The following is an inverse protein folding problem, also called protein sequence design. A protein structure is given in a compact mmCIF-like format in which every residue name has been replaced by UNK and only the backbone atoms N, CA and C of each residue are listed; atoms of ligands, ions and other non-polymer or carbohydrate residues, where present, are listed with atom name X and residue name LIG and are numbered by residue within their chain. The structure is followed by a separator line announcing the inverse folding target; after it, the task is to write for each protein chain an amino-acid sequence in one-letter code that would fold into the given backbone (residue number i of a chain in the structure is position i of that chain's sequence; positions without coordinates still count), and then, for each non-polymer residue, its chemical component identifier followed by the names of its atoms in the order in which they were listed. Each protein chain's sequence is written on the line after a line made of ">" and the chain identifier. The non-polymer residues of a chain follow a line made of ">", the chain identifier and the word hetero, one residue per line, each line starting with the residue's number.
data_IF_537856754858
#
_entry.id   IF_537856754858
#
_cell.length_a   1.000
_cell.length_b   1.000
_cell.length_c   1.000
_cell.angle_alpha   90.00
_cell.angle_beta   90.00
_cell.angle_gamma   90.00
#
_symmetry.space_group_name_H-M   'P 1'
#
loop_
_entity.id
_entity.type
_entity.pdbx_description
1 polymer ?
#
# COMPACT_ATOMS: atom_id res chain seq x y z
N UNK A 1 -15.29 -27.93 6.65
CA UNK A 1 -16.52 -27.22 6.30
C UNK A 1 -16.00 -25.83 5.14
N UNK A 2 -16.99 -26.14 3.94
CA UNK A 2 -16.58 -25.53 2.88
C UNK A 2 -17.16 -23.91 2.93
N UNK A 3 -16.30 -23.26 2.91
CA UNK A 3 -17.20 -21.80 2.84
C UNK A 3 -17.64 -21.53 1.71
N UNK A 4 -19.26 -21.29 1.92
CA UNK A 4 -19.99 -20.16 0.93
C UNK A 4 -19.34 -19.15 1.09
N UNK A 5 -19.08 -18.30 -0.60
CA UNK A 5 -18.60 -17.36 -1.05
C UNK A 5 -18.78 -16.36 -0.22
N UNK A 6 -17.68 -15.23 0.21
CA UNK A 6 -18.05 -13.72 0.61
C UNK A 6 -19.47 -13.17 0.16
N UNK A 7 -20.03 -13.06 1.36
CA UNK A 7 -21.56 -12.03 1.01
C UNK A 7 -20.98 -10.53 1.30
N UNK A 8 -20.07 -10.48 2.23
CA UNK A 8 -19.94 -9.31 3.09
C UNK A 8 -18.21 -9.05 2.97
N UNK A 9 -18.24 -7.75 3.24
CA UNK A 9 -16.78 -6.92 3.43
C UNK A 9 -16.41 -6.16 4.82
N UNK A 10 -15.65 -6.56 5.31
CA UNK A 10 -15.00 -5.48 6.45
C UNK A 10 -13.79 -5.02 6.08
N UNK A 11 -13.26 -3.42 6.28
CA UNK A 11 -12.16 -2.94 6.07
C UNK A 11 -11.37 -2.39 7.44
N UNK A 12 -9.98 -2.80 7.36
CA UNK A 12 -9.32 -2.51 9.00
C UNK A 12 -7.74 -1.90 8.40
N UNK A 13 -7.79 -0.48 8.25
CA UNK A 13 -6.90 -0.28 8.41
C UNK A 13 -5.90 0.10 9.49
N UNK A 14 -4.99 -0.15 9.63
CA UNK A 14 -3.61 0.21 10.41
C UNK A 14 -3.45 1.46 10.35
N UNK A 15 -3.61 2.79 10.61
CA UNK A 15 -3.24 4.02 10.86
C UNK A 15 -2.20 4.55 11.77
N UNK A 16 -0.87 3.94 11.26
CA UNK A 16 0.50 4.08 12.12
C UNK A 16 1.05 4.90 11.10
N UNK A 17 2.13 6.43 11.47
CA UNK A 17 2.78 6.50 10.99
C UNK A 17 4.22 6.00 10.52
N UNK A 18 4.06 6.17 9.15
CA UNK A 18 5.75 5.38 8.72
C UNK A 18 6.56 5.92 8.13
N UNK A 19 6.29 7.46 8.13
CA UNK A 19 7.49 8.16 7.58
C UNK A 19 8.17 8.40 8.54
N UNK A 20 9.66 8.69 7.71
CA UNK A 20 11.24 8.48 8.48
C UNK A 20 11.17 9.35 9.81
N UNK A 21 11.69 9.06 10.51
CA UNK A 21 11.97 10.34 11.85
C UNK A 21 12.66 11.89 11.27
N UNK A 22 12.11 12.66 12.40
CA UNK A 22 12.59 13.80 12.13
C UNK A 22 12.70 14.58 11.03
N UNK A 23 11.18 14.15 10.55
CA UNK A 23 10.74 15.10 9.34
C UNK A 23 11.35 16.34 9.21
N UNK A 24 11.49 16.86 7.76
CA UNK A 24 12.27 17.61 7.76
C UNK A 24 11.53 18.32 6.35
N UNK A 25 9.98 19.03 5.66
CA UNK A 25 9.28 18.46 4.41
C UNK A 25 9.94 19.81 3.77
N UNK A 26 9.98 19.62 2.15
CA UNK A 26 10.48 20.75 1.31
C UNK A 26 9.54 20.42 0.25
N UNK A 27 8.86 21.52 -0.25
CA UNK A 27 8.15 21.93 -1.22
C UNK A 27 6.92 22.32 -1.00
N UNK A 28 5.61 22.21 -2.23
CA UNK A 28 4.16 22.56 -1.46
C UNK A 28 3.27 21.39 -1.53
N UNK A 29 2.13 21.07 -1.02
CA UNK A 29 1.68 19.84 -0.65
C UNK A 29 0.61 19.61 -2.14
N UNK A 30 0.63 21.22 -2.95
CA UNK A 30 -0.12 21.17 -4.04
C UNK A 30 0.95 21.16 -5.13
N UNK A 31 2.14 20.99 -5.29
CA UNK A 31 3.00 20.45 -5.99
C UNK A 31 4.07 20.05 -6.43
N UNK A 32 3.84 18.86 -5.47
CA UNK A 32 4.55 18.07 -5.17
C UNK A 32 5.78 18.03 -3.47
N UNK A 33 5.75 17.49 -2.42
CA UNK A 33 6.75 17.50 -1.71
C UNK A 33 7.91 16.19 -1.49
N UNK A 34 8.71 16.54 -0.83
CA UNK A 34 9.96 15.87 -0.94
C UNK A 34 10.69 16.04 0.84
N UNK A 35 11.21 15.20 1.45
CA UNK A 35 11.69 14.82 2.85
C UNK A 35 12.86 14.80 3.03
N UNK A 36 13.30 15.24 4.02
CA UNK A 36 15.03 14.89 4.97
C UNK A 36 14.05 14.33 6.07
N UNK A 37 14.71 13.36 6.84
CA UNK A 37 15.09 12.35 7.51
C UNK A 37 16.00 11.38 8.09
N UNK A 38 15.30 10.81 8.88
CA UNK A 38 16.40 9.59 9.66
C UNK A 38 15.22 8.42 9.81
N UNK A 39 15.56 7.21 9.34
CA UNK A 39 14.94 5.62 9.29
C UNK A 39 15.55 5.44 10.86
N UNK A 40 14.56 4.64 11.19
CA UNK A 40 14.88 3.78 12.61
C UNK A 40 14.61 2.78 12.21
N UNK A 41 15.38 1.81 13.06
CA UNK A 41 15.89 0.45 12.89
C UNK A 41 16.87 -0.04 13.81
N UNK A 42 16.81 -1.50 13.33
CA UNK A 42 17.98 -1.92 13.47
C UNK A 42 18.47 -2.47 12.26
N UNK A 43 20.92 -2.27 12.76
CA UNK A 43 21.13 -2.95 11.54
C UNK A 43 21.66 -4.45 11.15
N UNK A 44 20.54 -5.43 12.48
CA UNK A 44 20.34 -6.55 11.93
C UNK A 44 18.87 -6.68 11.34
N UNK A 45 18.98 -7.06 10.17
CA UNK A 45 17.60 -7.54 9.45
C UNK A 45 16.99 -8.44 10.42
N UNK A 46 17.19 -9.73 10.78
CA UNK A 46 16.27 -10.61 11.24
C UNK A 46 15.62 -10.10 12.71
N UNK A 47 16.36 -9.03 13.42
CA UNK A 47 16.02 -8.31 14.52
C UNK A 47 14.93 -7.17 14.36
N UNK A 48 15.43 -6.41 13.42
CA UNK A 48 14.85 -5.64 13.04
C UNK A 48 13.17 -5.43 12.74
N UNK A 49 13.26 -7.00 11.60
CA UNK A 49 11.90 -8.07 11.16
C UNK A 49 11.31 -8.34 12.28
N UNK A 50 11.46 -8.91 12.93
CA UNK A 50 11.24 -9.38 14.12
C UNK A 50 10.41 -7.84 15.36
N UNK A 51 11.54 -7.11 15.31
CA UNK A 51 10.62 -5.86 16.27
C UNK A 51 9.77 -5.12 15.38
N UNK A 52 9.16 -4.92 14.42
CA UNK A 52 8.21 -4.86 13.45
C UNK A 52 7.37 -5.49 13.20
N UNK A 53 7.41 -7.02 13.48
CA UNK A 53 6.44 -7.64 12.92
C UNK A 53 5.70 -7.75 14.98
N UNK A 54 6.90 -7.55 16.28
CA UNK A 54 5.81 -7.25 16.98
C UNK A 54 4.86 -6.23 17.20
N UNK A 55 5.16 -4.83 16.26
CA UNK A 55 3.81 -4.01 16.43
C UNK A 55 3.00 -4.57 15.37
N UNK A 56 3.34 -5.42 14.21
CA UNK A 56 2.17 -5.41 13.91
C UNK A 56 1.50 -6.24 14.25
N UNK A 57 1.81 -7.09 15.02
CA UNK A 57 0.71 -8.16 16.02
C UNK A 57 -0.06 -7.62 16.90
N UNK A 58 0.57 -6.16 17.56
CA UNK A 58 -0.28 -5.90 18.28
C UNK A 58 -1.55 -5.38 17.89
N UNK A 59 -1.44 -4.80 16.31
CA UNK A 59 -2.48 -4.27 15.52
C UNK A 59 -3.48 -5.44 15.17
N UNK A 60 -2.84 -6.29 14.62
CA UNK A 60 -3.22 -7.52 14.23
C UNK A 60 -4.53 -8.18 15.35
N UNK A 61 -4.10 -8.33 16.58
CA UNK A 61 -4.49 -9.11 17.58
C UNK A 61 -5.60 -8.04 18.43
N UNK A 62 -5.40 -6.91 18.61
CA UNK A 62 -6.70 -5.60 18.65
C UNK A 62 -7.66 -6.02 17.85
N UNK A 63 -7.48 -5.75 16.75
CA UNK A 63 -8.46 -5.78 15.14
C UNK A 63 -9.12 -6.98 15.44
N UNK A 64 -8.39 -8.82 15.73
CA UNK A 64 -9.30 -9.45 15.46
C UNK A 64 -9.78 -9.68 16.80
N UNK A 65 -9.92 -8.76 17.99
CA UNK A 65 -10.45 -8.84 19.65
C UNK A 65 -11.22 -7.97 19.39
N UNK A 66 -11.21 -7.56 18.88
CA UNK A 66 -12.46 -6.12 18.47
C UNK A 66 -13.78 -6.89 17.47
N UNK A 67 -13.40 -7.71 16.74
CA UNK A 67 -14.20 -8.08 15.69
C UNK A 67 -15.49 -9.08 16.48
N UNK A 68 -17.03 -8.91 16.06
CA UNK A 68 -17.74 -9.80 16.37
C UNK A 68 -17.82 -11.46 15.68
N UNK A 69 -17.88 -12.25 16.91
CA UNK A 69 -17.61 -13.54 16.98
C UNK A 69 -18.53 -14.35 16.05
N UNK A 70 -17.87 -15.66 15.27
CA UNK A 70 -18.49 -16.68 14.48
C UNK A 70 -19.44 -16.11 13.17
N UNK A 71 -18.46 -14.93 12.66
CA UNK A 71 -19.49 -14.47 11.02
C UNK A 71 -18.41 -15.15 10.21
N UNK A 72 -19.51 -16.06 9.36
CA UNK A 72 -18.65 -17.01 7.94
C UNK A 72 -18.54 -16.36 7.09
N UNK A 73 -19.42 -15.27 6.57
CA UNK A 73 -19.69 -14.67 5.26
C UNK A 73 -19.43 -13.19 5.16
N UNK A 74 -18.21 -13.14 6.31
CA UNK A 74 -17.37 -11.72 5.90
C UNK A 74 -16.22 -11.84 5.89
N UNK A 75 -15.59 -11.44 4.48
CA UNK A 75 -13.85 -11.30 4.52
C UNK A 75 -14.13 -9.90 5.05
N UNK A 76 -12.36 -10.25 5.71
CA UNK A 76 -11.86 -9.21 6.19
C UNK A 76 -10.78 -8.38 6.09
N UNK A 77 -10.41 -7.93 5.58
CA UNK A 77 -9.66 -7.07 4.94
C UNK A 77 -8.57 -6.11 5.65
N UNK A 78 -7.68 -6.56 6.12
CA UNK A 78 -6.41 -5.75 6.90
C UNK A 78 -5.38 -5.55 6.14
N UNK A 79 -4.91 -3.95 6.53
CA UNK A 79 -4.15 -3.06 5.80
C UNK A 79 -3.41 -2.29 6.62
N UNK A 80 -2.13 -2.51 6.17
CA UNK A 80 -0.70 -1.54 6.49
C UNK A 80 -0.59 -0.56 5.42
N UNK A 81 -0.08 0.70 6.33
CA UNK A 81 0.61 1.79 4.96
C UNK A 81 2.03 1.17 4.84
N UNK A 82 2.47 2.08 3.60
CA UNK A 82 3.76 1.91 2.56
C UNK A 82 4.99 2.04 4.03
N UNK A 83 5.89 1.75 3.41
CA UNK A 83 7.28 1.38 4.54
C UNK A 83 6.97 1.12 5.50
N UNK A 84 6.19 0.08 5.36
CA UNK A 84 5.90 -0.50 6.76
C UNK A 84 7.38 -1.24 7.43
N UNK A 85 7.95 -1.78 6.42
CA UNK A 85 8.97 -2.79 6.58
C UNK A 85 10.35 -2.38 6.20
N UNK A 86 11.25 -1.38 6.22
CA UNK A 86 12.36 -1.21 6.03
C UNK A 86 13.59 -1.08 6.81
N UNK A 87 14.49 -0.67 6.00
CA UNK A 87 16.15 -0.72 7.03
C UNK A 87 16.24 0.31 7.67
N UNK A 88 17.35 0.63 8.47
CA UNK A 88 17.57 1.69 9.08
C UNK A 88 18.72 2.72 7.92
N UNK A 89 19.03 1.99 6.97
CA UNK A 89 19.66 2.64 5.54
C UNK A 89 18.43 2.85 4.75
N UNK A 90 16.97 2.83 4.83
CA UNK A 90 16.13 3.02 3.75
C UNK A 90 15.49 1.72 3.53
N UNK A 91 16.23 0.72 2.41
CA UNK A 91 15.86 -0.56 2.36
C UNK A 91 16.21 -1.47 2.61
N UNK A 92 16.16 -2.52 3.05
CA UNK A 92 16.97 -3.72 3.65
C UNK A 92 17.90 -3.79 2.66
N UNK A 93 19.44 -4.11 2.73
CA UNK A 93 20.27 -4.22 1.37
C UNK A 93 20.71 -5.59 1.59
N UNK A 94 20.33 -6.00 0.65
CA UNK A 94 20.90 -7.65 0.84
C UNK A 94 22.08 -7.83 -0.45
N UNK A 95 22.74 -8.96 -0.49
CA UNK A 95 23.82 -8.91 -2.12
C UNK A 95 22.93 -9.72 -3.08
N UNK A 96 23.62 -9.26 -4.20
CA UNK A 96 23.07 -10.34 -5.25
C UNK A 96 23.24 -11.47 -5.31
N UNK A 97 21.87 -12.06 -5.48
CA UNK A 97 21.60 -13.66 -5.06
C UNK A 97 21.69 -13.92 -3.98
N UNK A 98 22.05 -13.17 -2.48
CA UNK A 98 21.57 -13.72 -2.10
C UNK A 98 19.67 -13.90 -1.43
N UNK A 99 19.09 -15.16 -0.61
CA UNK A 99 17.67 -14.74 -0.37
C UNK A 99 17.58 -12.82 -0.06
N UNK A 100 16.06 -12.84 -0.86
CA UNK A 100 15.40 -11.33 -0.67
C UNK A 100 15.09 -11.17 0.71
N UNK A 101 15.17 -10.27 1.05
CA UNK A 101 14.74 -9.97 2.98
C UNK A 101 12.88 -10.08 3.09
N UNK A 102 12.45 -9.69 2.08
CA UNK A 102 10.91 -10.24 1.58
C UNK A 102 10.66 -11.42 1.76
N UNK A 103 11.54 -12.69 1.39
CA UNK A 103 10.75 -14.01 1.53
C UNK A 103 11.11 -13.96 3.41
N UNK A 104 12.23 -13.42 3.80
CA UNK A 104 11.88 -13.67 5.69
C UNK A 104 10.91 -13.03 6.41
N UNK A 105 10.53 -11.73 5.90
CA UNK A 105 9.37 -11.10 6.25
C UNK A 105 8.24 -12.08 6.34
N UNK A 106 7.81 -12.51 5.06
CA UNK A 106 6.41 -13.32 4.53
C UNK A 106 6.39 -14.68 5.42
N UNK A 107 7.81 -15.56 5.77
CA UNK A 107 7.56 -16.17 6.31
C UNK A 107 7.55 -16.30 7.49
N UNK A 108 7.81 -15.27 8.65
CA UNK A 108 7.60 -14.72 9.73
C UNK A 108 5.75 -14.41 9.76
N UNK A 109 5.53 -13.96 8.74
CA UNK A 109 4.37 -13.31 8.44
C UNK A 109 3.21 -14.38 8.51
N UNK A 110 3.56 -15.53 7.53
CA UNK A 110 2.40 -16.78 7.60
C UNK A 110 2.62 -17.93 8.63
N UNK A 111 4.02 -17.76 9.49
CA UNK A 111 3.59 -18.19 10.97
C UNK A 111 3.06 -17.76 12.24
N UNK A 112 3.24 -16.08 11.88
CA UNK A 112 2.47 -15.21 13.12
C UNK A 112 0.96 -15.36 12.84
N UNK A 113 0.06 -15.41 11.84
CA UNK A 113 -0.71 -15.26 11.46
C UNK A 113 -1.32 -16.31 10.47
N UNK A 114 -1.44 -17.54 11.01
CA UNK A 114 -1.90 -18.60 10.57
C UNK A 114 -3.39 -18.50 10.09
N UNK A 115 -3.63 -19.19 8.71
CA UNK A 115 -5.44 -19.11 7.95
C UNK A 115 -5.93 -19.92 8.95
N UNK A 116 -5.90 -20.58 9.77
CA UNK A 116 -6.44 -21.67 10.95
C UNK A 116 -7.33 -20.54 11.97
N UNK A 117 -6.14 -19.70 12.27
CA UNK A 117 -6.36 -18.65 13.26
C UNK A 117 -7.24 -17.41 12.68
N UNK A 118 -7.12 -16.92 11.60
CA UNK A 118 -7.20 -16.08 10.64
C UNK A 118 -8.34 -16.48 9.44
N UNK A 119 -9.33 -17.21 9.96
CA UNK A 119 -10.73 -17.26 8.28
C UNK A 119 -11.07 -16.60 8.04
N UNK A 120 -10.84 -16.30 6.83
CA UNK A 120 -11.46 -15.19 5.81
C UNK A 120 -10.82 -13.92 5.91
N UNK A 121 -9.98 -13.93 6.21
CA UNK A 121 -8.74 -12.90 6.59
C UNK A 121 -8.11 -12.86 5.23
N UNK A 122 -8.00 -11.51 4.39
CA UNK A 122 -7.06 -11.14 3.43
C UNK A 122 -6.06 -10.10 4.28
N UNK A 123 -4.56 -10.00 4.23
CA UNK A 123 -3.92 -8.80 4.75
C UNK A 123 -2.99 -8.32 3.49
N UNK A 124 -2.74 -6.92 3.64
CA UNK A 124 -2.01 -6.30 3.27
C UNK A 124 -1.21 -5.47 4.25
N UNK A 125 -0.05 -6.43 4.53
CA UNK A 125 0.98 -5.90 5.56
C UNK A 125 1.50 -4.73 5.56
N UNK A 126 1.22 -3.91 4.69
CA UNK A 126 1.94 -2.70 4.07
C UNK A 126 3.14 -2.91 3.07
N UNK A 127 4.46 -2.23 2.90
CA UNK A 127 5.43 -2.83 1.92
C UNK A 127 6.15 -2.80 2.37
N UNK A 128 6.98 -3.10 1.81
CA UNK A 128 8.72 -3.56 2.19
C UNK A 128 9.79 -2.90 0.96
N UNK A 129 10.66 -2.57 1.48
CA UNK A 129 11.70 -2.03 0.64
C UNK A 129 12.97 -2.30 0.85
N UNK A 130 13.58 -3.03 -0.14
CA UNK A 130 14.73 -3.35 -0.43
C UNK A 130 15.79 -3.28 -1.60
N UNK A 131 16.66 -3.67 -1.85
CA UNK A 131 17.84 -3.51 -2.97
C UNK A 131 18.82 -4.17 -2.69
N UNK A 132 19.47 -5.03 -3.72
CA UNK A 132 20.22 -5.64 -3.93
C UNK A 132 21.88 -4.90 -3.99
N UNK A 133 22.66 -5.33 -3.44
CA UNK A 133 24.14 -3.95 -3.32
C UNK A 133 25.48 -5.25 -2.75
N UNK A 134 26.20 -5.61 -3.59
CA UNK A 134 27.11 -7.22 -3.24
C UNK A 134 27.73 -6.23 -2.31
N UNK A 135 28.22 -4.90 -2.53
CA UNK A 135 28.61 -4.28 -1.12
C UNK A 135 28.09 -2.81 -0.73
N UNK A 136 27.60 -2.29 0.35
CA UNK A 136 26.88 -1.41 0.58
C UNK A 136 27.57 -0.14 0.66
N UNK A 137 29.18 -0.62 1.02
CA UNK A 137 30.16 0.31 1.12
C UNK A 137 30.51 0.76 -0.17
N UNK A 138 30.37 0.55 -1.11
CA UNK A 138 30.71 1.10 -2.69
C UNK A 138 29.84 1.80 -2.96
N UNK A 139 28.19 1.55 -2.55
CA UNK A 139 27.30 2.28 -3.08
C UNK A 139 27.31 3.70 -2.17
N UNK A 140 27.65 3.34 -1.36
CA UNK A 140 27.86 4.82 -0.38
C UNK A 140 29.25 5.54 -0.78
N UNK A 141 30.32 5.06 -0.80
CA UNK A 141 31.55 5.61 -0.87
C UNK A 141 31.91 6.01 -2.51
N UNK A 142 30.72 5.51 -3.54
CA UNK A 142 31.20 6.24 -5.04
C UNK A 142 31.10 8.06 -4.99
N UNK A 143 31.81 8.50 -5.98
CA UNK A 143 32.26 9.78 -5.75
C UNK A 143 30.39 9.95 -6.66
N UNK A 144 29.66 9.51 -7.26
CA UNK A 144 28.88 9.43 -7.99
C UNK A 144 27.53 10.28 -6.89
N UNK A 145 27.33 8.98 -5.87
CA UNK A 145 26.56 9.19 -4.41
C UNK A 145 26.82 10.32 -3.83
N UNK A 146 28.21 10.31 -3.24
CA UNK A 146 28.52 11.75 -2.46
C UNK A 146 28.28 12.93 -3.52
N UNK A 147 28.41 13.37 -4.73
CA UNK A 147 28.34 14.63 -5.54
C UNK A 147 26.54 14.59 -5.58
N UNK A 148 25.58 13.43 -5.44
CA UNK A 148 24.28 13.77 -5.48
C UNK A 148 23.77 14.21 -4.60
N UNK A 149 24.31 13.88 -3.68
CA UNK A 149 23.93 13.53 -1.87
C UNK A 149 24.19 15.31 -1.57
N UNK A 150 25.37 15.88 -2.06
CA UNK A 150 26.01 16.78 -1.31
C UNK A 150 25.13 17.97 -2.54
N UNK A 151 24.64 17.77 -3.46
CA UNK A 151 23.64 18.89 -4.70
C UNK A 151 22.42 18.66 -3.99
N UNK A 152 22.12 17.67 -3.57
CA UNK A 152 20.49 17.67 -2.71
C UNK A 152 20.46 18.27 -1.64
N UNK A 153 21.77 17.94 -1.08
CA UNK A 153 21.30 18.52 0.45
C UNK A 153 21.98 20.29 0.48
N UNK A 154 22.71 20.77 -0.29
CA UNK A 154 22.91 21.91 -0.72
C UNK A 154 21.27 23.00 -1.21
N UNK A 155 20.79 22.39 -2.14
CA UNK A 155 19.36 22.82 -2.75
C UNK A 155 18.50 22.67 -1.72
N UNK A 156 18.40 21.90 -0.75
CA UNK A 156 17.29 21.71 0.01
C UNK A 156 18.04 22.43 1.15
N UNK A 157 18.85 23.36 1.54
CA UNK A 157 19.31 24.08 2.52
C UNK A 157 18.64 25.60 2.09
N UNK A 158 19.20 25.70 0.63
CA UNK A 158 19.09 26.85 -0.15
C UNK A 158 17.47 27.08 -0.07
N UNK A 159 16.23 26.05 -0.33
CA UNK A 159 15.11 26.27 -0.16
C UNK A 159 14.58 26.60 0.85
N UNK A 160 15.05 25.93 1.90
CA UNK A 160 14.66 26.67 3.30
C UNK A 160 15.13 27.94 3.81
N UNK A 161 16.20 28.97 2.97
CA UNK A 161 16.67 30.00 3.43
C UNK A 161 15.77 30.82 2.26
N UNK A 162 15.52 30.39 1.27
CA UNK A 162 15.13 31.28 0.30
C UNK A 162 13.50 31.77 -0.04
N UNK A 163 13.42 33.00 -0.23
CA UNK A 163 11.60 33.75 0.09
C UNK A 163 10.79 32.80 -1.53
N UNK A 164 9.55 32.77 -0.92
CA UNK A 164 8.70 31.66 -1.55
C UNK A 164 8.82 31.64 -2.96
N UNK A 165 9.21 32.97 -3.41
CA UNK A 165 9.53 32.97 -5.46
C UNK A 165 10.84 31.75 -5.92
N UNK A 166 11.76 32.53 -5.04
CA UNK A 166 13.20 31.88 -4.99
C UNK A 166 13.04 30.18 -4.52
N UNK A 167 11.93 30.04 -3.46
CA UNK A 167 11.86 28.60 -3.10
C UNK A 167 11.71 27.67 -4.01
N UNK A 168 10.57 28.14 -4.54
CA UNK A 168 9.62 27.46 -5.57
C UNK A 168 10.65 27.01 -6.51
N UNK A 169 11.52 28.06 -7.31
CA UNK A 169 12.70 27.36 -8.60
C UNK A 169 13.43 26.54 -8.18
N UNK A 170 13.88 26.70 -6.63
CA UNK A 170 14.94 26.05 -6.29
C UNK A 170 13.93 24.34 -6.01
N UNK A 171 12.88 24.59 -5.76
CA UNK A 171 12.43 22.96 -5.52
C UNK A 171 12.48 22.32 -7.06
N UNK A 172 11.72 23.62 -7.91
CA UNK A 172 11.96 22.63 -9.46
C UNK A 172 13.07 22.22 -9.77
N UNK A 173 14.36 22.77 -9.26
CA UNK A 173 15.68 22.29 -9.97
C UNK A 173 16.26 21.01 -8.88
N UNK A 174 15.86 20.74 -7.82
CA UNK A 174 15.58 19.73 -7.03
C UNK A 174 14.29 18.40 -7.74
N UNK A 175 13.64 18.43 -8.16
CA UNK A 175 12.50 17.93 -9.05
C UNK A 175 13.35 17.29 -10.17
N UNK A 176 13.81 18.32 -11.30
CA UNK A 176 14.65 18.20 -12.30
C UNK A 176 15.73 17.02 -11.86
N UNK A 177 16.56 17.25 -10.85
CA UNK A 177 17.86 16.63 -10.09
C UNK A 177 17.12 14.98 -9.75
N UNK A 178 16.25 14.87 -8.94
CA UNK A 178 15.27 13.85 -9.06
C UNK A 178 15.11 12.59 -10.29
N UNK A 179 14.44 13.30 -11.06
CA UNK A 179 13.86 13.01 -12.10
C UNK A 179 14.91 12.18 -12.94
N UNK A 180 16.49 12.93 -13.11
CA UNK A 180 17.59 12.53 -13.60
C UNK A 180 18.24 11.62 -13.01
N UNK A 181 18.15 11.19 -11.62
CA UNK A 181 18.34 10.21 -10.74
C UNK A 181 18.33 9.01 -10.81
N UNK A 182 16.96 9.42 -11.17
CA UNK A 182 15.60 8.06 -11.12
C UNK A 182 15.90 7.76 -12.62
N UNK A 183 15.99 8.38 -13.57
CA UNK A 183 16.90 7.84 -15.00
C UNK A 183 18.25 7.15 -15.50
N UNK A 184 19.13 7.38 -13.97
CA UNK A 184 20.71 7.00 -13.94
C UNK A 184 20.53 6.19 -12.41
N UNK A 185 19.44 5.48 -11.73
CA UNK A 185 20.08 4.84 -10.50
C UNK A 185 21.44 4.37 -10.09
N UNK A 186 21.73 5.06 -9.10
CA UNK A 186 23.07 4.39 -8.51
C UNK A 186 22.65 2.85 -7.77
N UNK A 187 21.76 2.43 -7.56
CA UNK A 187 20.83 1.04 -7.37
C UNK A 187 19.40 1.12 -7.56
N UNK A 188 19.21 0.22 -7.89
CA UNK A 188 17.47 -0.01 -7.97
C UNK A 188 17.13 -0.76 -6.61
N UNK A 189 16.22 -0.05 -5.92
CA UNK A 189 15.06 -0.63 -5.06
C UNK A 189 13.81 -1.20 -5.38
N UNK A 190 13.29 -2.14 -4.79
CA UNK A 190 11.95 -2.65 -4.99
C UNK A 190 11.28 -2.49 -3.62
N UNK A 191 9.87 -1.95 -3.90
CA UNK A 191 9.08 -1.75 -2.77
C UNK A 191 7.92 -2.39 -3.20
N UNK A 192 7.28 -3.58 -2.23
CA UNK A 192 6.81 -4.34 -2.78
C UNK A 192 5.75 -4.45 -1.27
N UNK A 193 4.42 -4.28 -1.49
CA UNK A 193 3.21 -5.15 -0.70
C UNK A 193 3.21 -6.34 -0.70
N UNK A 194 3.20 -6.59 1.18
CA UNK A 194 3.17 -7.77 1.27
C UNK A 194 1.56 -8.51 1.45
N UNK A 195 1.10 -9.53 0.74
CA UNK A 195 -0.24 -9.81 0.78
C UNK A 195 -0.22 -11.62 1.21
N UNK A 196 -0.91 -11.90 2.12
CA UNK A 196 -1.37 -13.07 3.07
C UNK A 196 -2.88 -13.33 2.77
N UNK A 197 -3.01 -14.33 2.65
CA UNK A 197 -4.46 -14.29 2.89
C UNK A 197 -5.15 -16.16 3.16
N UNK A 198 -5.78 -16.16 4.68
CA UNK A 198 -6.47 -17.55 5.06
C UNK A 198 -6.88 -18.46 3.49
N UNK A 199 -7.97 -17.94 2.66
CA UNK A 199 -8.38 -17.96 1.13
C UNK A 199 -7.39 -18.23 0.25
N UNK A 200 -7.25 -19.42 -0.40
CA UNK A 200 -6.16 -19.39 -1.76
C UNK A 200 -6.22 -18.18 -2.42
N UNK A 201 -5.00 -17.46 -2.89
CA UNK A 201 -4.88 -16.64 -3.81
C UNK A 201 -4.77 -17.35 -5.40
N UNK A 202 -5.33 -16.55 -6.61
CA UNK A 202 -4.82 -17.33 -7.82
C UNK A 202 -5.11 -16.05 -8.42
N UNK A 203 -5.21 -16.09 -9.85
CA UNK A 203 -5.11 -14.90 -10.83
C UNK A 203 -6.22 -15.66 -12.00
N UNK A 204 -7.13 -14.42 -12.30
CA UNK A 204 -7.93 -14.81 -13.80
C UNK A 204 -7.53 -15.11 -14.98
N UNK A 205 -6.40 -14.95 -15.21
CA UNK A 205 -5.57 -15.58 -16.71
C UNK A 205 -4.32 -16.31 -16.10
N UNK A 206 -4.44 -17.09 -14.96
CA UNK A 206 -3.26 -17.96 -14.66
C UNK A 206 -3.58 -18.81 -13.50
N UNK A 207 -2.80 -19.87 -13.59
CA UNK A 207 -2.88 -21.12 -12.77
C UNK A 207 -2.21 -21.14 -11.59
N UNK A 208 -2.79 -20.67 -10.40
CA UNK A 208 -1.37 -20.79 -8.92
C UNK A 208 -2.77 -20.81 -8.28
N UNK A 209 -1.98 -21.46 -7.28
CA UNK A 209 -2.91 -21.55 -5.66
C UNK A 209 -1.81 -21.18 -4.73
N UNK A 210 -2.07 -20.13 -4.16
CA UNK A 210 -1.04 -19.40 -3.02
C UNK A 210 -1.58 -19.26 -1.62
N UNK A 211 -1.10 -18.70 -0.69
CA UNK A 211 -1.40 -17.64 0.76
C UNK A 211 -0.71 -16.88 0.93
N UNK A 212 0.47 -16.59 -0.23
CA UNK A 212 1.05 -16.01 -0.15
C UNK A 212 1.33 -14.95 -1.58
N UNK A 213 1.00 -13.63 -2.02
CA UNK A 213 1.82 -12.85 -3.06
C UNK A 213 2.49 -11.64 -2.92
N UNK A 214 3.14 -10.57 -3.66
CA UNK A 214 3.79 -9.79 -3.66
C UNK A 214 3.51 -8.78 -4.61
N UNK A 215 2.99 -7.38 -4.78
CA UNK A 215 3.20 -6.37 -5.64
C UNK A 215 4.38 -5.46 -5.76
N UNK A 216 4.87 -4.97 -6.74
CA UNK A 216 5.63 -4.47 -6.96
C UNK A 216 5.12 -2.98 -7.24
N UNK A 217 6.09 -1.80 -6.62
CA UNK A 217 5.27 -0.26 -7.37
C UNK A 217 6.19 -0.18 -8.50
N UNK A 218 5.21 0.76 -9.27
CA UNK A 218 5.93 1.19 -10.61
C UNK A 218 6.53 2.28 -10.65
N UNK A 219 6.07 3.71 -10.32
CA UNK A 219 6.10 4.87 -10.35
C UNK A 219 7.22 5.83 -9.08
N UNK A 220 8.17 6.41 -9.31
CA UNK A 220 9.08 6.92 -8.62
C UNK A 220 8.87 8.51 -8.03
N UNK A 221 8.53 8.13 -6.63
CA UNK A 221 8.36 9.58 -6.32
C UNK A 221 9.79 10.30 -5.83
N UNK A 222 9.02 11.93 -5.13
CA UNK A 222 10.31 12.78 -4.98
C UNK A 222 10.65 12.12 -3.42
N UNK A 223 9.53 11.64 -2.93
CA UNK A 223 8.72 11.21 -1.53
C UNK A 223 9.15 9.75 -1.17
N UNK A 224 9.37 8.67 -2.01
CA UNK A 224 9.68 7.28 -1.56
C UNK A 224 10.71 7.15 -0.84
N UNK A 225 11.84 7.60 -0.94
CA UNK A 225 13.06 7.98 0.35
C UNK A 225 13.14 9.14 0.69
N UNK A 226 13.92 9.64 1.72
CA UNK A 226 14.72 10.68 2.30
C UNK A 226 15.18 11.48 1.82
N UNK A 227 15.36 12.75 1.00
CA UNK A 227 16.33 13.22 0.04
C UNK A 227 18.09 13.61 1.14
N UNK A 228 17.85 13.59 2.54
CA UNK A 228 19.14 13.75 3.46
C UNK A 228 18.73 13.03 4.33
N UNK A 229 19.75 12.73 5.55
CA UNK A 229 20.11 11.99 6.82
C UNK A 229 20.35 13.64 7.33
N UNK A 230 19.07 13.54 8.00
CA UNK A 230 18.58 14.89 9.28
C UNK A 230 20.09 14.89 10.19
N UNK A 231 20.76 13.34 10.51
CA UNK A 231 21.39 13.31 11.50
C UNK A 231 23.15 13.77 10.99
N UNK A 232 23.15 13.41 9.50
CA UNK A 232 23.91 13.26 9.12
C UNK A 232 25.14 12.40 8.74
N UNK A 233 23.92 11.25 8.87
CA UNK A 233 24.49 9.55 8.59
C UNK A 233 25.00 9.67 6.83
N UNK A 234 26.03 9.14 6.66
CA UNK A 234 26.47 9.02 4.88
C UNK A 234 26.02 7.25 4.40
N UNK A 235 25.80 6.52 5.11
CA UNK A 235 25.26 5.27 5.03
C UNK A 235 23.75 5.15 4.47
N UNK A 236 23.48 6.33 4.02
CA UNK A 236 21.54 5.81 3.76
C UNK A 236 21.53 5.92 2.35
N UNK A 237 20.49 5.76 1.69
CA UNK A 237 20.13 5.15 0.50
C UNK A 237 18.78 6.59 0.29
N UNK A 238 19.35 7.47 -0.24
CA UNK A 238 18.64 8.77 -0.76
C UNK A 238 17.73 8.60 -2.13
N UNK A 239 17.00 9.47 -2.30
CA UNK A 239 15.97 9.58 -3.36
C UNK A 239 16.77 9.61 -4.50
N UNK A 240 17.88 10.65 -4.88
CA UNK A 240 18.65 10.73 -5.96
C UNK A 240 19.33 9.87 -6.38
N UNK A 241 19.57 8.69 -5.24
CA UNK A 241 20.04 7.34 -5.87
C UNK A 241 19.87 6.41 -6.25
N UNK A 242 18.15 6.35 -6.11
CA UNK A 242 17.03 4.73 -6.47
C UNK A 242 16.51 5.11 -8.15
N UNK A 243 15.68 3.92 -8.19
CA UNK A 243 14.70 3.89 -9.14
C UNK A 243 14.07 2.72 -8.94
N UNK A 244 13.17 2.96 -9.30
CA UNK A 244 11.92 1.46 -9.24
C UNK A 244 12.59 0.74 -10.38
N UNK A 245 12.36 -1.05 -10.31
CA UNK A 245 12.69 -1.47 -11.66
C UNK A 245 11.02 -1.36 -12.38
N UNK A 246 11.47 -1.13 -13.53
CA UNK A 246 10.37 -1.45 -14.78
C UNK A 246 9.69 -2.73 -14.84
N UNK A 247 8.12 -2.33 -14.75
CA UNK A 247 7.17 -3.37 -14.64
C UNK A 247 6.58 -3.29 -16.08
N UNK A 248 6.69 -4.18 -16.88
CA UNK A 248 5.36 -4.42 -17.84
C UNK A 248 4.21 -4.72 -18.33
N UNK A 249 3.55 -3.35 -18.08
CA UNK A 249 1.31 -3.12 -17.68
C UNK A 249 0.66 -3.26 -19.27
N UNK A 250 2.16 -3.90 -20.16
CA UNK A 250 1.59 -3.62 -21.51
C UNK A 250 -0.12 -4.52 -21.83
N UNK A 251 0.48 -5.69 -21.09
CA UNK A 251 -0.92 -6.58 -21.31
C UNK A 251 -1.76 -6.79 -20.07
N UNK A 252 -1.64 -5.65 -19.81
CA UNK A 252 -2.48 -5.64 -17.85
C UNK A 252 -2.12 -5.64 -16.79
N UNK A 253 -2.72 -5.65 -15.99
CA UNK A 253 -2.17 -6.07 -14.52
C UNK A 253 -2.44 -7.00 -13.38
N UNK A 254 -2.57 -8.21 -14.59
CA UNK A 254 -3.32 -9.55 -13.84
C UNK A 254 -1.98 -10.43 -13.69
N UNK A 255 -1.93 -10.62 -11.93
CA UNK A 255 -0.81 -11.69 -11.81
C UNK A 255 -0.86 -12.70 -12.63
N UNK A 256 0.49 -13.14 -12.75
CA UNK A 256 0.58 -14.09 -13.98
C UNK A 256 1.99 -15.86 -12.47
N UNK A 257 2.31 -14.90 -11.84
CA UNK A 257 3.12 -15.85 -10.83
C UNK A 257 2.79 -14.82 -9.09
N UNK A 258 2.32 -15.76 -8.12
CA UNK A 258 2.36 -14.84 -6.58
C UNK A 258 2.87 -13.59 -6.44
N UNK A 259 4.63 -13.99 -6.69
CA UNK A 259 5.58 -12.89 -6.39
C UNK A 259 5.99 -12.59 -7.45
N UNK A 260 5.51 -11.93 -8.56
CA UNK A 260 5.78 -11.54 -9.73
C UNK A 260 5.17 -9.25 -9.61
N UNK A 261 5.44 -8.71 -10.35
CA UNK A 261 5.08 -7.31 -9.98
C UNK A 261 3.61 -6.83 -10.02
N UNK A 262 2.15 -7.84 -10.91
CA UNK A 262 1.33 -7.55 -11.33
C UNK A 262 0.50 -7.44 -10.15
N UNK A 263 -0.60 -6.44 -10.18
CA UNK A 263 -1.25 -5.82 -8.82
C UNK A 263 -2.83 -6.46 -7.99
N UNK A 264 -3.13 -7.86 -9.37
CA UNK A 264 -4.49 -7.70 -9.55
C UNK A 264 -4.59 -9.66 -9.41
N UNK A 265 -4.88 -10.06 -8.07
CA UNK A 265 -5.02 -11.21 -8.01
C UNK A 265 -6.18 -11.72 -7.54
N UNK A 266 -6.87 -13.19 -7.49
CA UNK A 266 -7.89 -13.42 -6.95
C UNK A 266 -8.35 -14.19 -5.61
N UNK A 267 -8.91 -13.82 -4.92
CA UNK A 267 -9.49 -14.50 -3.42
C UNK A 267 -10.44 -15.71 -3.82
N UNK A 268 -10.39 -17.22 -3.54
CA UNK A 268 -11.23 -18.17 -3.24
C UNK A 268 -11.21 -19.18 -4.95
N UNK A 269 -10.29 -19.27 -5.04
CA UNK A 269 -10.06 -20.06 -5.97
C UNK A 269 -9.77 -21.53 -5.21
N UNK A 270 -10.32 -22.89 -5.30
CA UNK A 270 -10.31 -23.90 -5.43
C UNK A 270 -10.24 -24.35 -6.67
N UNK A 271 -9.34 -25.50 -6.80
CA UNK A 271 -8.00 -25.66 -7.67
C UNK A 271 -8.79 -26.44 -8.82
N UNK A 272 -9.11 -25.68 -10.02
CA UNK A 272 -9.22 -26.63 -10.96
C UNK A 272 -8.44 -26.02 -12.13
N UNK A 273 -7.01 -27.59 -12.44
CA UNK A 273 -6.78 -27.27 -13.60
C UNK A 273 -7.35 -27.06 -14.98
N UNK A 274 -7.40 -26.25 -15.80
CA UNK A 274 -7.68 -25.90 -17.16
C UNK A 274 -9.38 -25.95 -17.18
N UNK A 275 -9.85 -25.59 -18.29
CA UNK A 275 -10.95 -25.47 -18.66
C UNK A 275 -12.30 -25.98 -18.07
N UNK A 276 -13.31 -25.51 -18.20
CA UNK A 276 -14.74 -25.63 -17.71
C UNK A 276 -14.65 -26.86 -17.09
N UNK A 277 -15.18 -27.02 -16.09
CA UNK A 277 -15.89 -27.80 -15.31
C UNK A 277 -16.77 -27.12 -14.73
N UNK A 278 -17.61 -26.46 -14.95
CA UNK A 278 -19.05 -26.28 -14.56
C UNK A 278 -19.97 -27.15 -14.62
N UNK A 279 -19.49 -28.47 -14.26
CA UNK A 279 -20.53 -29.78 -13.98
C UNK A 279 -19.75 -30.72 -13.14
N UNK A 280 -20.85 -30.79 -11.77
CA UNK A 280 -21.02 -32.24 -11.86
C UNK A 280 -22.39 -32.13 -10.58
N UNK A 281 -23.18 -32.75 -11.15
CA UNK A 281 -24.10 -34.08 -10.91
C UNK A 281 -24.49 -33.39 -9.13
N UNK A 282 -24.84 -32.95 -8.69
CA UNK A 282 -25.96 -32.99 -7.61
C UNK A 282 -26.77 -31.89 -7.23
N UNK A 283 -27.45 -31.28 -8.15
CA UNK A 283 -28.23 -30.23 -7.69
C UNK A 283 -28.06 -29.45 -6.88
N UNK A 284 -27.00 -28.70 -6.83
CA UNK A 284 -27.23 -27.72 -5.40
C UNK A 284 -26.33 -26.72 -5.95
N UNK A 285 -26.55 -25.41 -6.36
CA UNK A 285 -25.61 -24.14 -7.03
C UNK A 285 -25.11 -23.66 -6.36
N UNK A 286 -23.78 -23.65 -5.84
CA UNK A 286 -22.54 -23.34 -4.91
C UNK A 286 -21.98 -22.27 -6.09
N UNK A 287 -22.39 -21.48 -6.71
CA UNK A 287 -21.55 -20.39 -7.62
C UNK A 287 -20.95 -19.95 -6.11
N UNK A 288 -19.22 -20.80 -6.24
CA UNK A 288 -17.87 -19.90 -5.63
C UNK A 288 -17.99 -18.44 -6.21
N UNK A 289 -18.18 -17.85 -5.57
CA UNK A 289 -18.38 -15.98 -5.45
C UNK A 289 -16.41 -15.77 -5.36
N UNK A 290 -15.55 -15.71 -6.26
CA UNK A 290 -14.96 -15.31 -6.30
C UNK A 290 -14.44 -13.57 -6.00
N UNK A 291 -13.24 -13.15 -5.31
CA UNK A 291 -13.19 -11.79 -5.33
C UNK A 291 -11.85 -11.31 -6.23
N UNK A 292 -12.30 -10.68 -6.50
CA UNK A 292 -10.68 -9.83 -7.29
C UNK A 292 -10.12 -8.30 -6.40
N UNK A 293 -9.34 -8.49 -5.75
CA UNK A 293 -8.92 -7.09 -5.12
C UNK A 293 -7.37 -7.47 -6.52
N UNK A 294 -7.36 -6.04 -6.65
CA UNK A 294 -6.02 -5.22 -6.82
C UNK A 294 -5.22 -4.40 -5.57
N UNK A 295 -3.95 -4.22 -5.69
CA UNK A 295 -3.26 -3.78 -4.63
C UNK A 295 -1.88 -3.13 -5.29
N UNK A 296 -2.37 -1.51 -4.99
CA UNK A 296 -1.19 -0.67 -5.81
C UNK A 296 -0.81 -0.53 -4.78
N UNK A 297 0.30 0.56 -4.95
CA UNK A 297 1.51 1.35 -3.53
C UNK A 297 1.53 2.73 -4.54
N UNK A 298 0.83 3.64 -3.46
CA UNK A 298 0.77 5.02 -2.98
C UNK A 298 0.95 5.94 -4.57
N UNK A 299 1.84 6.42 -4.59
CA UNK A 299 2.26 7.30 -6.69
C UNK A 299 1.87 6.32 -7.59
N UNK A 300 1.53 4.81 -7.25
CA UNK A 300 0.87 4.05 -8.08
C UNK A 300 -0.48 4.03 -8.76
N UNK A 301 -0.91 4.74 -7.23
CA UNK A 301 -2.67 5.30 -6.96
C UNK A 301 -2.53 6.58 -7.53
N UNK A 302 -1.80 7.78 -7.59
CA UNK A 302 -2.05 9.06 -7.86
C UNK A 302 -1.89 9.16 -9.39
N UNK A 303 -0.79 8.37 -10.16
CA UNK A 303 -0.42 8.03 -11.31
C UNK A 303 -1.60 6.72 -11.60
N UNK A 304 -2.83 7.12 -11.44
CA UNK A 304 -3.83 5.88 -12.33
C UNK A 304 -3.04 4.46 -12.58
N UNK A 305 -2.03 3.61 -11.83
CA UNK A 305 -1.66 2.98 -12.60
C UNK A 305 -2.75 1.75 -12.72
N UNK A 306 -3.47 1.43 -11.97
CA UNK A 306 -4.84 0.64 -12.01
C UNK A 306 -6.05 0.52 -13.23
N UNK A 307 -6.06 1.90 -12.79
CA UNK A 307 -7.19 2.39 -14.39
C UNK A 307 -6.49 2.79 -15.77
N UNK A 308 -5.44 2.90 -15.67
CA UNK A 308 -5.17 2.98 -16.71
C UNK A 308 -4.58 1.75 -17.86
N UNK A 309 -4.39 0.68 -17.06
CA UNK A 309 -4.00 -0.50 -17.45
C UNK A 309 -5.50 -1.48 -17.67
N UNK A 310 -6.41 -0.80 -17.47
CA UNK A 310 -7.77 -1.98 -17.33
C UNK A 310 -8.48 -1.86 -19.03
N UNK A 311 -8.27 -1.07 -19.60
CA UNK A 311 -8.64 -1.97 -21.27
C UNK A 311 -7.23 -2.96 -21.61
N UNK A 312 -5.99 -2.82 -20.94
CA UNK A 312 -5.40 -3.88 -21.33
C UNK A 312 -5.68 -4.96 -20.66
N UNK A 313 -6.00 -5.16 -19.49
CA UNK A 313 -6.28 -6.33 -18.89
C UNK A 313 -7.19 -7.12 -19.54
N UNK A 314 -7.19 -8.33 -19.51
CA UNK A 314 -7.83 -9.43 -20.29
C UNK A 314 -8.73 -10.57 -19.09
N UNK A 315 -9.51 -9.91 -18.94
CA UNK A 315 -10.48 -10.82 -17.87
C UNK A 315 -10.87 -11.96 -18.70
N UNK A 316 -10.58 -13.53 -18.30
CA UNK A 316 -11.51 -14.18 -18.42
C UNK A 316 -12.86 -13.63 -18.64
N UNK A 317 -13.86 -13.89 -20.09
CA UNK A 317 -15.14 -14.11 -20.28
C UNK A 317 -15.44 -15.26 -19.53
N UNK A 318 -16.48 -14.94 -18.62
CA UNK A 318 -17.07 -15.91 -17.76
C UNK A 318 -18.82 -15.63 -18.41
N UNK A 319 -19.43 -16.54 -18.86
CA UNK A 319 -20.51 -16.91 -19.52
C UNK A 319 -21.71 -16.61 -18.72
N UNK A 320 -22.51 -15.10 -18.85
CA UNK A 320 -23.42 -14.61 -18.36
C UNK A 320 -22.41 -13.14 -17.39
N UNK A 321 -21.85 -12.94 -17.49
CA UNK A 321 -21.11 -11.95 -16.41
C UNK A 321 -20.31 -10.78 -17.32
N UNK A 322 -21.42 -9.88 -16.99
CA UNK A 322 -20.94 -8.78 -18.15
C UNK A 322 -19.77 -7.29 -17.72
N UNK A 323 -19.84 -8.04 -16.71
CA UNK A 323 -18.45 -6.57 -16.35
C UNK A 323 -17.37 -7.07 -15.26
N UNK A 324 -16.65 -7.89 -15.41
CA UNK A 324 -15.60 -8.70 -14.81
C UNK A 324 -14.31 -7.93 -14.75
N UNK A 325 -13.46 -7.57 -13.45
CA UNK A 325 -13.57 -6.30 -12.65
C UNK A 325 -12.67 -6.31 -11.57
N UNK A 326 -12.43 -4.84 -11.02
CA UNK A 326 -11.76 -5.08 -9.56
C UNK A 326 -12.63 -5.07 -8.59
N UNK A 327 -13.03 -5.80 -7.59
CA UNK A 327 -13.96 -5.63 -6.18
C UNK A 327 -13.65 -4.90 -5.18
N UNK A 328 -12.36 -4.61 -4.91
CA UNK A 328 -11.48 -4.06 -3.95
C UNK A 328 -10.22 -3.52 -4.38
N UNK A 329 -10.20 -2.19 -4.54
CA UNK A 329 -9.06 -1.48 -4.74
C UNK A 329 -8.49 -1.16 -3.72
N UNK A 330 -7.16 -2.08 -3.23
CA UNK A 330 -6.17 -1.06 -1.67
C UNK A 330 -5.54 -0.37 -2.11
N UNK A 331 -4.78 0.42 -1.10
CA UNK A 331 -3.80 1.37 -1.22
C UNK A 331 -2.93 1.74 -0.35
N UNK A 332 -1.89 0.37 -0.13
CA UNK A 332 -1.08 0.79 1.25
C UNK A 332 -0.20 2.13 0.84
N UNK A 333 -0.37 3.00 1.50
CA UNK A 333 0.44 4.52 1.15
C UNK A 333 1.66 4.98 2.25
N UNK A 334 2.04 5.87 1.96
CA UNK A 334 3.14 6.81 2.72
C UNK A 334 3.14 8.50 2.23
N UNK A 335 2.21 8.91 2.25
CA UNK A 335 2.05 10.64 0.96
C UNK A 335 0.91 10.57 0.00
N UNK A 336 0.29 9.75 0.15
CA UNK A 336 -1.02 9.66 -1.15
C UNK A 336 -2.37 9.14 -0.37
N UNK A 337 -3.24 9.86 -0.96
CA UNK A 337 -4.61 9.74 -0.67
C UNK A 337 -5.29 8.98 -1.98
N UNK A 338 -6.73 8.88 -1.71
CA UNK A 338 -7.54 8.36 -2.83
C UNK A 338 -7.55 9.59 -3.64
N UNK A 339 -7.17 9.19 -5.48
CA UNK A 339 -7.45 10.21 -6.32
C UNK A 339 -8.86 9.49 -7.35
N UNK A 340 -9.82 10.71 -7.16
CA UNK A 340 -11.21 10.32 -8.09
C UNK A 340 -10.65 9.54 -9.50
N UNK A 341 -9.73 10.59 -9.67
CA UNK A 341 -9.11 9.80 -11.21
C UNK A 341 -8.62 8.38 -11.17
N UNK A 342 -8.14 7.97 -10.54
CA UNK A 342 -7.34 6.77 -10.36
C UNK A 342 -8.31 5.42 -9.86
N UNK A 343 -9.76 5.44 -9.42
CA UNK A 343 -10.13 4.40 -8.61
C UNK A 343 -10.62 3.41 -10.14
N UNK A 344 -10.59 2.31 -10.12
CA UNK A 344 -10.47 1.32 -11.01
C UNK A 344 -11.34 -0.01 -10.85
N UNK A 345 -11.83 0.01 -9.18
CA UNK A 345 -12.94 -0.96 -8.97
C UNK A 345 -14.30 -0.67 -9.66
N UNK A 346 -14.74 -1.51 -9.73
CA UNK A 346 -16.38 -2.16 -10.32
C UNK A 346 -16.98 -1.37 -9.61
N UNK A 347 -18.78 -1.08 -10.30
CA UNK A 347 -19.94 -0.19 -9.41
C UNK A 347 -20.48 -2.04 -8.69
N UNK A 348 -20.86 -1.68 -7.47
CA UNK A 348 -20.72 -2.79 -6.09
C UNK A 348 -19.02 -2.40 -5.47
N UNK A 349 -18.37 -2.48 -5.95
CA UNK A 349 -16.98 -2.21 -5.84
C UNK A 349 -16.45 -1.55 -4.24
N UNK A 350 -15.29 -1.35 -4.08
CA UNK A 350 -14.30 -0.44 -2.94
C UNK A 350 -13.40 -0.23 -3.33
N UNK A 351 -12.97 1.11 -3.09
CA UNK A 351 -11.38 1.69 -3.57
C UNK A 351 -11.05 1.69 -1.53
N UNK A 352 -9.75 1.34 -1.47
CA UNK A 352 -9.22 1.49 0.22
C UNK A 352 -7.82 2.03 0.33
N UNK A 353 -7.73 3.16 0.99
CA UNK A 353 -6.36 3.47 1.38
C UNK A 353 -6.03 3.68 2.81
N UNK A 354 -4.93 3.33 3.01
CA UNK A 354 -4.47 3.19 4.35
C UNK A 354 -3.00 3.96 4.38
N UNK A 355 -2.77 5.21 4.57
CA UNK A 355 -1.91 6.17 4.91
C UNK A 355 -1.03 6.76 5.97
N UNK A 356 0.59 6.41 5.76
CA UNK A 356 1.32 6.80 6.70
C UNK A 356 1.87 8.01 7.15
N UNK A 357 1.46 9.44 6.49
CA UNK A 357 2.05 10.65 6.53
C UNK A 357 0.94 11.79 6.73
N UNK A 358 -0.28 11.71 6.02
CA UNK A 358 -0.98 12.76 6.01
C UNK A 358 -2.54 12.30 6.81
N UNK A 359 -3.19 13.43 7.06
CA UNK A 359 -4.34 13.53 7.95
C UNK A 359 -5.62 14.21 7.07
N UNK A 360 -6.72 13.88 6.85
CA UNK A 360 -7.76 14.52 6.07
C UNK A 360 -8.04 15.77 7.50
N UNK A 361 -7.69 16.89 7.47
CA UNK A 361 -7.38 18.10 8.57
C UNK A 361 -6.52 18.04 9.72
N UNK A 362 -6.85 18.93 10.84
CA UNK A 362 -5.74 18.54 12.50
C UNK A 362 -6.23 18.23 13.25
N UNK A 363 -7.80 17.38 13.19
CA UNK A 363 -8.13 17.20 14.36
C UNK A 363 -7.54 16.10 15.03
N UNK A 364 -7.34 15.80 16.26
CA UNK A 364 -6.65 14.63 16.97
C UNK A 364 -7.79 13.31 16.65
N UNK A 365 -7.71 11.99 15.82
CA UNK A 365 -8.75 11.05 15.68
C UNK A 365 -10.13 11.50 15.16
N UNK A 366 -10.56 12.21 14.18
CA UNK A 366 -11.48 12.46 13.76
C UNK A 366 -12.12 11.44 12.90
N UNK A 367 -13.24 10.67 13.04
CA UNK A 367 -13.77 10.15 11.52
C UNK A 367 -15.10 11.29 11.83
N UNK A 368 -15.29 10.15 10.04
CA UNK A 368 -16.95 10.62 9.49
C UNK A 368 -16.98 10.16 8.01
N UNK A 369 -17.85 10.81 7.49
CA UNK A 369 -18.01 10.73 5.78
C UNK A 369 -18.27 11.89 5.21
N UNK A 370 -17.75 12.33 4.21
CA UNK A 370 -17.78 13.56 3.17
C UNK A 370 -17.03 13.53 2.19
N UNK A 371 -16.41 14.42 1.85
CA UNK A 371 -15.65 14.80 0.26
C UNK A 371 -14.29 15.10 1.30
N UNK A 372 -13.24 14.32 1.11
CA UNK A 372 -12.00 14.08 1.85
C UNK A 372 -11.04 14.10 0.62
N UNK A 373 -9.72 15.25 0.29
CA UNK A 373 -9.33 15.31 -0.27
C UNK A 373 -9.99 15.10 -1.98
N UNK A 374 -10.75 15.65 -2.14
CA UNK A 374 -12.03 15.47 -3.31
C UNK A 374 -12.52 14.26 -3.74
N UNK A 375 -12.11 13.28 -3.19
CA UNK A 375 -12.66 12.03 -2.90
C UNK A 375 -13.97 11.51 -1.97
N UNK A 376 -15.55 11.12 -2.54
CA UNK A 376 -16.51 10.73 -2.01
C UNK A 376 -15.96 10.13 -0.66
N UNK A 377 -16.01 9.84 0.56
CA UNK A 377 -15.49 8.43 1.29
C UNK A 377 -15.79 8.81 2.82
N UNK A 378 -15.66 7.32 3.12
CA UNK A 378 -15.61 7.69 5.16
C UNK A 378 -14.36 7.70 5.19
N UNK A 379 -13.88 8.15 6.38
CA UNK A 379 -12.40 8.37 6.58
C UNK A 379 -11.77 7.67 8.78
N UNK A 380 -11.04 8.04 8.80
CA UNK A 380 -10.50 7.96 10.10
C UNK A 380 -9.19 8.60 10.09
N UNK A 381 -8.74 9.57 11.01
CA UNK A 381 -7.34 9.98 11.10
C UNK A 381 -6.33 9.70 12.49
N UNK A 382 -5.36 9.15 12.06
CA UNK A 382 -5.02 9.10 13.01
C UNK A 382 -3.23 10.58 13.49
N UNK A 383 -3.41 11.22 14.43
CA UNK A 383 -2.23 12.25 14.70
C UNK A 383 -1.84 11.97 16.14
N UNK A 384 -0.27 12.11 16.21
CA UNK A 384 0.19 11.33 17.63
C UNK A 384 0.01 13.01 18.23
N UNK A 385 -1.14 12.65 19.83
CA UNK A 385 -1.08 13.76 20.62
C UNK A 385 0.43 14.32 21.12
N UNK A 386 1.31 13.48 21.31
CA UNK A 386 2.71 14.20 21.58
C UNK A 386 3.31 14.56 20.37
N UNK A 387 3.62 14.48 19.08
CA UNK A 387 3.69 15.03 17.80
C UNK A 387 3.36 15.08 16.90
N UNK A 388 2.08 15.76 16.64
CA UNK A 388 1.44 16.31 15.70
C UNK A 388 1.85 16.12 14.04
N UNK A 389 3.22 15.92 14.24
CA UNK A 389 4.13 16.17 12.57
C UNK A 389 3.30 14.22 12.02
N UNK A 390 3.42 13.78 12.93
CA UNK A 390 3.42 12.24 12.35
C UNK A 390 1.77 12.09 12.52
N UNK A 391 1.32 11.72 11.43
CA UNK A 391 0.01 11.39 10.64
C UNK A 391 -0.34 10.13 9.78
N UNK A 392 -1.61 9.88 10.15
CA UNK A 392 -1.55 9.04 9.51
C UNK A 392 -3.23 8.48 9.02
N UNK A 393 -3.86 8.09 8.16
CA UNK A 393 -5.20 7.73 7.73
C UNK A 393 -6.07 6.50 7.07
N UNK A 394 -6.81 6.64 7.33
CA UNK A 394 -7.68 5.65 6.06
C UNK A 394 -8.76 6.13 5.64
N UNK A 395 -9.19 5.81 4.41
CA UNK A 395 -9.63 6.21 3.45
C UNK A 395 -10.54 5.01 2.80
N UNK A 396 -11.88 4.91 3.02
CA UNK A 396 -13.06 3.83 2.27
C UNK A 396 -13.44 4.73 1.28
N UNK A 397 -13.77 4.67 0.04
CA UNK A 397 -14.91 4.96 -1.03
C UNK A 397 -15.90 3.49 -1.71
N UNK A 398 -17.27 3.38 -1.54
CA UNK A 398 -17.61 2.83 -2.19
C UNK A 398 -18.19 3.06 -3.51
N UNK A 399 -17.61 2.23 -4.71
CA UNK A 399 -18.38 2.88 -6.34
C UNK A 399 -19.65 2.16 -6.33
N UNK A 400 -20.51 3.06 -6.68
CA UNK A 400 -21.92 2.98 -7.59
C UNK A 400 -21.95 2.83 -8.84
N UNK A 401 -20.66 3.38 -9.55
CA UNK A 401 -20.84 3.31 -10.96
C UNK A 401 -19.61 3.66 -11.55
N UNK A 402 -19.09 2.28 -11.73
CA UNK A 402 -17.19 2.22 -12.58
C UNK A 402 -16.94 3.83 -13.51
N UNK A 403 -15.79 3.96 -12.97
CA UNK A 403 -14.79 4.88 -13.96
C UNK A 403 -15.36 4.53 -15.72
N UNK A 404 -15.12 5.39 -16.47
CA UNK A 404 -15.03 4.95 -17.92
C UNK A 404 -13.93 5.34 -18.41
N UNK A 405 -12.85 4.28 -18.88
CA UNK A 405 -11.99 5.28 -19.96
C UNK A 405 -10.49 4.72 -19.21
N UNK A 406 -9.71 4.49 -19.52
CA UNK A 406 -8.65 4.38 -19.03
C UNK A 406 -7.33 6.18 -18.63
N UNK A 407 -7.89 6.60 -19.07
CA UNK A 407 -7.39 7.96 -19.09
C UNK A 407 -8.18 9.16 -18.82
N UNK A 408 -8.53 9.10 -17.05
CA UNK A 408 -9.38 10.62 -16.85
C UNK A 408 -9.05 11.63 -17.48
N UNK A 409 -8.27 12.14 -18.26
CA UNK A 409 -8.00 13.29 -19.08
C UNK A 409 -8.44 13.59 -20.03
N UNK A 410 -8.73 12.43 -20.45
CA UNK A 410 -9.70 12.18 -21.90
C UNK A 410 -11.40 12.58 -21.89
N UNK A 411 -11.31 13.48 -23.15
CA UNK A 411 -12.65 13.75 -22.60
C UNK A 411 -13.83 12.93 -22.69
N UNK A 412 -13.17 11.73 -23.52
CA UNK A 412 -14.51 9.96 -23.75
C UNK A 412 -14.62 9.67 -21.84
N UNK A 413 -13.40 10.45 -21.73
CA UNK A 413 -13.26 9.27 -19.89
C UNK A 413 -14.60 10.18 -19.07
N UNK A 414 -14.95 9.58 -17.51
CA UNK A 414 -15.86 9.74 -16.66
C UNK A 414 -14.93 9.15 -15.87
N UNK A 415 -15.24 10.41 -14.37
CA UNK A 415 -14.21 9.35 -13.09
C UNK A 415 -15.73 8.26 -12.87
N UNK A 416 -15.42 7.73 -11.57
CA UNK A 416 -16.47 6.97 -10.61
C UNK A 416 -17.29 7.61 -10.42
N UNK A 417 -18.41 7.31 -9.93
CA UNK A 417 -19.90 7.65 -9.12
C UNK A 417 -19.43 7.27 -7.37
N UNK A 418 -19.37 7.54 -6.95
CA UNK A 418 -18.91 7.37 -5.66
C UNK A 418 -20.43 7.28 -3.85
N UNK A 419 -20.64 6.34 -3.38
CA UNK A 419 -21.53 6.42 -2.64
C UNK A 419 -21.34 7.08 -1.22
N UNK A 420 -22.33 7.25 -0.74
CA UNK A 420 -22.79 8.39 0.65
C UNK A 420 -22.56 7.20 1.28
N UNK A 421 -21.62 7.24 2.57
CA UNK A 421 -21.36 6.60 4.19
C UNK A 421 -22.40 7.10 4.95
N UNK A 422 -22.64 6.43 5.84
CA UNK A 422 -23.04 7.12 7.31
C UNK A 422 -21.44 7.68 7.96
N UNK A 423 -21.97 8.31 8.88
CA UNK A 423 -20.72 9.22 9.83
C UNK A 423 -20.03 7.94 10.62
N UNK A 424 -20.84 7.54 11.29
CA UNK A 424 -20.76 6.38 11.98
C UNK A 424 -20.12 5.25 11.73
N UNK A 425 -19.87 4.94 10.70
CA UNK A 425 -18.91 3.25 9.71
C UNK A 425 -18.17 3.61 10.03
N UNK A 426 -17.13 3.97 10.78
CA UNK A 426 -15.86 3.83 10.97
C UNK A 426 -15.89 3.65 13.11
N UNK A 427 -15.07 2.69 13.38
CA UNK A 427 -14.60 2.40 14.52
C UNK A 427 -13.41 2.80 14.94
N UNK A 428 -12.50 3.48 15.40
CA UNK A 428 -11.67 3.99 15.85
C UNK A 428 -11.08 2.99 17.23
N UNK A 429 -10.35 1.70 17.44
CA UNK A 429 -9.77 0.95 18.22
C UNK A 429 -8.43 1.40 18.23
N UNK A 430 -8.10 1.50 19.63
CA UNK A 430 -6.73 1.80 20.07
C UNK A 430 -5.53 0.58 20.03
N UNK A 431 -4.48 1.42 19.40
CA UNK A 431 -3.65 -0.03 19.42
C UNK A 431 -2.97 0.19 20.64
N UNK A 432 -2.33 -0.90 21.25
CA UNK A 432 -1.13 -1.29 22.48
C UNK A 432 0.20 -0.86 21.78
N UNK A 433 0.60 0.53 22.92
CA UNK A 433 2.69 0.64 22.05
C UNK A 433 3.18 -0.66 22.49
N UNK A 434 3.89 -1.75 22.17
CA UNK A 434 4.96 -2.53 22.31
C UNK A 434 6.08 -1.20 22.99
N UNK A 435 6.65 -2.56 24.00
CA UNK A 435 8.37 -1.65 24.57
C UNK A 435 8.77 -0.69 23.42
N UNK A 436 9.17 -1.84 22.29
CA UNK A 436 10.08 -1.23 21.12
C UNK A 436 9.31 -0.18 20.27
N UNK A 437 8.64 -0.19 20.64
CA UNK A 437 7.52 0.62 19.27
C UNK A 437 8.84 1.91 18.39
N UNK A 438 9.48 2.68 19.34
CA UNK A 438 9.97 4.02 19.36
C UNK A 438 11.51 3.52 18.78
N UNK A 439 11.61 2.04 18.89
CA UNK A 439 13.31 1.97 18.16
C UNK A 439 12.40 1.70 16.37
N UNK A 440 11.57 1.55 15.78
CA UNK A 440 11.08 1.19 14.44
C UNK A 440 10.35 2.29 13.83
N UNK A 441 9.26 2.95 14.77
CA UNK A 441 8.20 3.65 14.50
C UNK A 441 8.33 5.40 14.94
N UNK A 442 8.75 6.48 14.40
CA UNK A 442 8.07 7.42 15.22
C UNK A 442 6.31 7.75 14.86
N UNK A 443 6.59 8.44 16.13
CA UNK A 443 4.38 9.35 15.66
C UNK A 443 3.70 8.06 16.64
N UNK A 444 4.06 7.34 17.80
CA UNK A 444 3.03 6.69 18.69
C UNK A 444 2.58 5.64 17.41
N UNK A 445 1.90 4.51 18.70
CA UNK A 445 1.72 3.18 18.11
C UNK A 445 0.65 3.36 17.41
N UNK A 446 0.16 4.56 16.48
CA UNK A 446 -1.34 4.21 15.76
C UNK A 446 -2.48 4.28 16.44
N UNK A 447 -3.48 3.96 14.97
CA UNK A 447 -4.58 3.43 15.83
C UNK A 447 -5.24 2.40 14.72
N UNK A 448 -6.34 1.38 14.86
CA UNK A 448 -6.90 0.93 14.01
C UNK A 448 -8.11 1.56 13.37
N UNK A 449 -8.51 1.71 12.59
CA UNK A 449 -10.04 2.26 12.02
C UNK A 449 -10.51 1.20 11.38
N UNK A 450 -11.65 0.71 11.90
CA UNK A 450 -12.72 -0.54 11.23
C UNK A 450 -13.80 -0.15 10.83
N UNK A 451 -13.97 0.08 9.26
CA UNK A 451 -14.84 0.20 8.58
C UNK A 451 -15.83 -0.99 8.44
N UNK A 452 -17.31 -0.93 8.79
CA UNK A 452 -18.35 -1.75 9.42
C UNK A 452 -18.09 -2.58 10.50
N UNK A 453 -17.90 -2.62 11.56
CA UNK A 453 -17.53 -3.17 12.54
C UNK A 453 -18.89 -4.15 13.02
N UNK A 454 -20.00 -3.17 13.26
CA UNK A 454 -21.11 -3.97 13.66
C UNK A 454 -22.17 -4.35 12.38
N UNK A 455 -21.54 -4.09 11.27
CA UNK A 455 -22.42 -3.82 10.17
C UNK A 455 -21.71 -3.92 8.51
N UNK A 456 -20.78 -5.32 8.25
CA UNK A 456 -20.32 -5.22 7.55
C UNK A 456 -20.73 -4.57 5.93
N UNK A 457 -20.06 -4.54 5.28
CA UNK A 457 -20.49 -4.04 3.54
C UNK A 457 -20.59 -5.03 2.74
N UNK A 458 -21.95 -4.99 1.98
CA UNK A 458 -22.33 -5.85 1.06
C UNK A 458 -20.95 -6.43 0.30
N UNK A 459 -21.21 -7.41 0.23
CA UNK A 459 -20.02 -7.89 -1.14
C UNK A 459 -20.43 -9.04 -1.68
N UNK A 460 -20.72 -8.08 -3.16
CA UNK A 460 -21.74 -9.11 -4.08
C UNK A 460 -23.19 -9.61 -4.02
N UNK A 461 -23.77 -10.61 -5.03
CA UNK A 461 -23.17 -10.42 -6.33
C UNK A 461 -23.64 -9.43 -7.38
N UNK A 462 -23.42 -9.25 -8.27
CA UNK A 462 -23.79 -8.64 -9.35
C UNK A 462 -25.44 -9.25 -10.09
#
# INVERSE_FOLDING_TARGET
>A
MGSEGFAQVRFIGYAIPTAPAMIVPLGNPDRGSAMGGTYLGLSDTAADVGGRLSVMREAVHAARDALPAGESDVLNVFVAPEFFWHGPEGPYLHATGAPDPVDHILDRLAAEFPPGEYPNWVFVFGTAVTAAADDPREVFSRPTTRVRNGVVADLAHRYRQAAADDAAKVFEMIDDYLQWGHAHPVVQVRNRALILSAAPLGSAGASFTAHAATTDKVFDSAEDLVLWDVMGREDVVTEQMTAHPYVDLSAGDLKRDPFDAHAIVRLGTTGGSGADTAVDLAGGTAREVAVDIAVEICLDHDDARLRSAMSRTRWPRRDGIVDDGIDIQIVPSCGATLSLGSIASVAGGFAFNVDGQLAAGDSIMPTGSGSVFGVRSAYGNYIDPANPRYRAHTQLAGVLAAAVGDDARSPSSSDAQLARFADDLVTVVPVAAPPTLDTFFAGGPGALHIYGLSAPLPLGPR
#
